data_IF_286490222767
#
_entry.id   IF_286490222767
#
_cell.length_a   1.000
_cell.length_b   1.000
_cell.length_c   1.000
_cell.angle_alpha   90.00
_cell.angle_beta   90.00
_cell.angle_gamma   90.00
#
_symmetry.space_group_name_H-M   'P 1'
#
loop_
_entity.id
_entity.type
_entity.pdbx_description
1 polymer ?
#
# COMPACT_ATOMS: atom_id res chain seq x y z
N UNK A 1 -56.74 -8.75 16.70
CA UNK A 1 -56.29 -7.97 16.20
C UNK A 1 -55.61 -6.93 16.73
N UNK A 2 -54.24 -7.08 16.96
CA UNK A 2 -53.63 -5.99 17.56
C UNK A 2 -51.88 -6.38 17.64
N UNK A 3 -51.57 -5.47 16.07
CA UNK A 3 -49.96 -5.47 15.64
C UNK A 3 -49.58 -4.59 16.88
N UNK A 4 -48.38 -5.51 17.85
CA UNK A 4 -47.28 -5.01 18.15
C UNK A 4 -46.25 -4.22 17.24
N UNK A 5 -45.89 -2.77 16.96
CA UNK A 5 -45.23 -2.36 16.18
C UNK A 5 -43.75 -2.61 16.50
N UNK A 6 -42.77 -3.54 15.17
CA UNK A 6 -41.88 -3.68 15.04
C UNK A 6 -40.96 -2.56 15.79
N UNK A 7 -39.54 -2.58 16.29
CA UNK A 7 -38.54 -1.82 16.32
C UNK A 7 -37.06 -1.91 17.11
N UNK A 8 -36.03 -1.81 16.61
CA UNK A 8 -34.92 -2.15 17.05
C UNK A 8 -33.68 -2.45 15.99
N UNK A 9 -32.75 -1.30 16.02
CA UNK A 9 -31.43 -1.67 15.96
C UNK A 9 -31.14 -1.72 14.28
N UNK A 10 -31.45 -0.75 13.16
CA UNK A 10 -30.58 -0.53 12.34
C UNK A 10 -29.11 0.15 13.18
N UNK A 11 -28.09 -1.00 13.36
CA UNK A 11 -26.66 -1.01 13.64
C UNK A 11 -26.06 -2.06 13.02
N UNK A 12 -25.22 -1.27 11.50
CA UNK A 12 -24.22 -1.77 11.41
C UNK A 12 -23.77 -0.69 9.55
N UNK A 13 -23.86 0.28 9.91
CA UNK A 13 -23.04 1.05 9.00
C UNK A 13 -22.17 2.03 9.09
N UNK A 14 -20.80 0.88 9.96
CA UNK A 14 -19.55 1.19 9.70
C UNK A 14 -18.56 0.11 8.91
N UNK A 15 -17.88 0.36 7.93
CA UNK A 15 -17.26 -0.37 7.23
C UNK A 15 -16.83 -0.15 5.75
N UNK A 16 -17.57 0.78 5.14
CA UNK A 16 -17.13 1.42 4.11
C UNK A 16 -16.14 2.46 3.64
N UNK A 17 -15.23 2.51 4.59
CA UNK A 17 -13.86 3.48 4.48
C UNK A 17 -12.73 2.56 4.80
N UNK A 18 -11.89 2.11 4.06
CA UNK A 18 -10.83 1.74 4.55
C UNK A 18 -10.21 0.47 4.17
N UNK A 19 -10.98 -0.09 3.30
CA UNK A 19 -10.27 -1.80 2.77
C UNK A 19 -9.48 -1.18 1.81
N UNK A 20 -9.28 -0.31 0.76
CA UNK A 20 -8.61 -0.03 -0.11
C UNK A 20 -6.95 0.02 -0.23
N UNK A 21 -6.56 0.28 0.53
CA UNK A 21 -4.98 0.70 1.22
C UNK A 21 -4.53 -0.56 1.92
N UNK A 22 -4.17 -1.67 1.05
CA UNK A 22 -3.89 -2.82 1.48
C UNK A 22 -2.34 -3.55 0.74
N UNK A 23 -1.65 -4.04 0.97
CA UNK A 23 0.03 -4.41 0.29
C UNK A 23 -1.08 -4.94 -1.30
N UNK A 24 -2.08 -5.83 -0.84
CA UNK A 24 -2.27 -6.53 -3.11
C UNK A 24 -2.71 -5.01 -3.66
N UNK A 25 -3.86 -4.14 -3.18
CA UNK A 25 -4.31 -3.32 -3.58
C UNK A 25 -3.51 -1.64 -3.91
N UNK A 26 -1.91 -2.04 -3.26
CA UNK A 26 -1.31 -0.91 -3.24
C UNK A 26 0.20 -1.43 -4.42
N UNK A 27 0.42 -2.55 -4.27
CA UNK A 27 1.11 -3.41 -5.23
C UNK A 27 0.71 -3.71 -6.44
N UNK A 28 -0.94 -3.63 -6.45
CA UNK A 28 -1.26 -3.65 -7.73
C UNK A 28 -1.78 -2.27 -8.72
N UNK A 29 -1.66 -1.11 -7.49
CA UNK A 29 -1.99 0.25 -8.64
C UNK A 29 0.07 0.45 -9.14
N UNK A 30 1.04 0.28 -8.50
CA UNK A 30 1.92 0.23 -8.57
C UNK A 30 2.36 -0.41 -10.14
N UNK A 31 2.54 -1.59 -9.91
CA UNK A 31 2.24 -2.35 -11.21
C UNK A 31 1.75 -2.88 -12.17
N UNK A 32 0.92 -2.56 -12.12
CA UNK A 32 -0.57 -3.15 -12.97
C UNK A 32 -0.10 -2.31 -14.05
N UNK A 33 -0.21 -2.95 -15.05
CA UNK A 33 -0.28 -1.79 -16.58
C UNK A 33 -1.35 -1.14 -16.74
N UNK A 34 -2.72 -1.09 -16.02
CA UNK A 34 -4.06 -0.70 -16.08
C UNK A 34 -4.02 0.57 -15.03
N UNK A 35 -2.73 0.19 -14.00
CA UNK A 35 -2.99 1.43 -13.27
C UNK A 35 -1.53 2.26 -13.63
N UNK A 36 -0.38 2.30 -12.95
CA UNK A 36 0.81 2.86 -13.10
C UNK A 36 1.74 2.35 -13.88
N UNK A 37 1.65 0.61 -13.53
CA UNK A 37 2.54 0.10 -14.52
C UNK A 37 4.06 -0.13 -14.72
N UNK A 38 3.99 0.44 -13.38
CA UNK A 38 6.04 0.75 -13.20
C UNK A 38 6.80 -0.68 -13.14
N UNK A 39 7.71 -0.74 -14.39
CA UNK A 39 8.86 -1.76 -14.49
C UNK A 39 9.48 -1.61 -13.96
N UNK A 40 10.32 -2.92 -13.79
CA UNK A 40 11.57 -2.65 -12.95
C UNK A 40 12.45 -4.03 -13.91
N UNK A 41 13.30 -3.22 -14.80
CA UNK A 41 14.14 -4.04 -16.25
C UNK A 41 14.59 -5.33 -15.55
N UNK A 42 14.16 -6.34 -15.86
CA UNK A 42 14.69 -8.09 -15.83
C UNK A 42 13.98 -8.57 -14.42
N UNK A 43 12.83 -7.97 -14.37
CA UNK A 43 11.80 -9.07 -13.36
C UNK A 43 10.33 -9.04 -13.70
N UNK A 44 9.67 -9.87 -14.14
CA UNK A 44 8.30 -9.72 -14.35
C UNK A 44 7.29 -9.32 -13.10
N UNK A 45 6.03 -8.77 -14.06
CA UNK A 45 5.30 -8.08 -13.37
C UNK A 45 4.77 -8.70 -12.28
N UNK A 46 4.68 -10.30 -12.71
CA UNK A 46 4.13 -11.39 -11.98
C UNK A 46 4.63 -10.83 -10.71
N UNK A 47 6.57 -11.30 -10.86
CA UNK A 47 7.46 -11.44 -9.46
C UNK A 47 7.37 -10.18 -8.82
N UNK A 48 7.41 -8.96 -9.65
CA UNK A 48 7.01 -7.31 -8.95
C UNK A 48 6.19 -7.52 -7.30
N UNK A 49 4.79 -7.96 -8.29
CA UNK A 49 3.57 -7.92 -7.56
C UNK A 49 3.67 -9.06 -6.33
N UNK A 50 4.09 -9.91 -6.86
CA UNK A 50 4.34 -11.08 -5.85
C UNK A 50 5.27 -11.04 -4.51
N UNK A 51 5.71 -10.35 -5.30
CA UNK A 51 7.63 -9.62 -4.18
C UNK A 51 6.80 -8.76 -2.83
N UNK A 52 6.76 -7.65 -4.08
CA UNK A 52 5.85 -6.01 -3.40
C UNK A 52 4.85 -6.75 -1.91
N UNK A 53 4.09 -7.41 -2.37
CA UNK A 53 2.82 -8.16 -1.64
C UNK A 53 3.61 -8.85 -0.13
N UNK A 54 4.58 -9.57 -0.75
CA UNK A 54 5.44 -10.90 -0.06
C UNK A 54 5.47 -9.94 1.28
N UNK A 55 6.68 -8.56 0.99
CA UNK A 55 7.27 -7.82 2.01
C UNK A 55 6.47 -6.87 2.34
N UNK A 56 5.75 -6.42 2.18
CA UNK A 56 4.35 -5.90 2.66
C UNK A 56 4.00 -6.02 3.52
N UNK A 57 3.52 -7.61 3.47
CA UNK A 57 2.70 -7.92 4.76
C UNK A 57 3.70 -8.86 5.24
N UNK A 58 4.77 -8.89 4.99
CA UNK A 58 5.91 -9.21 6.15
C UNK A 58 5.96 -8.18 7.17
N UNK A 59 6.25 -7.02 6.55
CA UNK A 59 6.61 -5.83 7.65
C UNK A 59 5.33 -5.80 8.57
N UNK A 60 3.83 -5.80 7.84
CA UNK A 60 2.72 -5.69 8.76
C UNK A 60 2.48 -6.68 9.97
N UNK A 61 3.27 -7.50 9.93
CA UNK A 61 3.57 -8.57 10.96
C UNK A 61 4.47 -8.09 12.17
N UNK A 62 5.56 -6.97 11.84
CA UNK A 62 6.49 -7.06 12.89
C UNK A 62 5.89 -5.60 13.18
N UNK A 63 5.76 -5.50 14.77
CA UNK A 63 5.92 -4.09 15.52
C UNK A 63 7.01 -3.54 15.94
N UNK A 64 6.93 -2.10 15.56
CA UNK A 64 8.06 -0.96 15.91
C UNK A 64 8.10 0.50 15.57
N UNK A 65 8.89 0.53 15.83
CA UNK A 65 9.35 2.39 15.37
C UNK A 65 9.38 2.66 14.13
N UNK A 66 9.08 4.10 13.74
CA UNK A 66 8.57 4.33 12.44
C UNK A 66 10.71 4.57 12.13
N UNK A 67 11.52 4.91 13.17
CA UNK A 67 12.99 5.36 12.57
C UNK A 67 13.36 6.60 11.71
N UNK A 68 14.08 6.13 10.95
CA UNK A 68 14.55 7.72 10.21
C UNK A 68 13.72 7.06 8.72
N UNK A 69 12.78 6.13 8.42
CA UNK A 69 12.19 5.87 7.19
C UNK A 69 11.20 7.42 6.89
N UNK A 70 11.15 7.45 5.88
CA UNK A 70 10.49 8.84 5.40
C UNK A 70 10.30 8.50 3.69
N UNK A 71 8.77 8.29 2.96
CA UNK A 71 8.66 7.97 2.22
C UNK A 71 8.70 8.91 1.15
N UNK A 72 8.32 10.11 1.66
CA UNK A 72 8.18 10.94 0.72
C UNK A 72 9.86 11.67 0.35
N UNK A 73 10.40 11.55 0.62
CA UNK A 73 11.66 11.64 0.14
C UNK A 73 12.27 11.04 -0.54
N UNK A 74 13.29 10.84 -1.67
CA UNK A 74 13.86 10.28 -2.34
C UNK A 74 14.69 9.33 -1.70
N UNK A 75 15.43 8.51 -1.37
CA UNK A 75 16.33 7.41 -1.04
C UNK A 75 17.48 7.14 -2.00
N UNK A 76 18.79 7.60 -1.44
CA UNK A 76 19.84 7.27 -2.45
C UNK A 76 20.11 5.96 -2.31
N UNK A 77 19.59 5.03 -2.01
CA UNK A 77 19.68 3.44 -1.25
C UNK A 77 19.36 2.46 -2.25
N UNK A 78 19.68 1.82 -3.29
CA UNK A 78 18.99 0.69 -3.69
C UNK A 78 18.58 -0.45 -2.46
N UNK A 79 17.07 -0.41 -2.64
CA UNK A 79 16.08 -1.39 -1.73
C UNK A 79 15.92 -0.78 -0.35
N UNK A 80 15.08 0.15 -0.09
CA UNK A 80 14.38 0.37 1.05
C UNK A 80 13.46 -0.81 1.49
N UNK A 81 14.22 -1.26 2.40
CA UNK A 81 13.02 -2.72 3.40
C UNK A 81 12.37 -2.12 3.75
N UNK A 82 11.29 -2.19 4.09
CA UNK A 82 10.23 -2.21 5.30
C UNK A 82 9.93 -3.09 6.41
N UNK A 83 10.77 -2.33 7.09
CA UNK A 83 10.88 -3.33 8.58
C UNK A 83 9.37 -3.68 9.06
N UNK A 84 8.82 -2.84 9.67
CA UNK A 84 7.47 -2.81 10.14
C UNK A 84 6.53 -2.36 10.03
N UNK A 85 5.13 -2.34 10.55
CA UNK A 85 4.19 -2.09 10.31
C UNK A 85 4.03 0.05 10.22
N UNK A 86 4.26 0.08 10.73
CA UNK A 86 3.95 1.76 10.63
C UNK A 86 4.98 2.51 9.30
N UNK A 87 5.99 1.70 9.39
CA UNK A 87 6.94 2.18 8.26
C UNK A 87 5.74 1.94 6.50
N UNK A 88 5.34 0.48 6.62
CA UNK A 88 4.58 -0.35 6.10
C UNK A 88 3.07 0.23 5.19
N UNK A 89 2.64 0.88 6.47
CA UNK A 89 0.80 1.70 6.37
C UNK A 89 1.81 3.18 5.78
N UNK A 90 2.93 4.02 6.27
CA UNK A 90 2.99 5.29 6.26
C UNK A 90 3.39 4.84 4.30
N UNK A 91 4.23 3.83 3.90
CA UNK A 91 4.66 3.65 2.42
C UNK A 91 3.12 3.32 1.61
N UNK A 92 2.33 2.79 2.36
CA UNK A 92 1.02 2.80 1.56
C UNK A 92 0.10 4.01 1.46
N UNK A 93 0.25 4.73 2.19
CA UNK A 93 -0.48 6.02 2.54
C UNK A 93 0.34 7.24 1.49
N UNK A 94 1.78 6.90 1.23
CA UNK A 94 2.03 7.48 0.14
C UNK A 94 2.28 7.00 -0.82
N UNK A 95 2.03 6.14 -1.53
CA UNK A 95 1.54 5.54 -3.13
C UNK A 95 0.54 5.71 -3.48
N UNK A 96 -0.31 5.90 -2.27
CA UNK A 96 -1.75 6.22 -2.10
C UNK A 96 -2.13 7.97 -2.87
N UNK A 97 -1.12 8.75 -2.46
CA UNK A 97 -1.03 10.09 -2.18
C UNK A 97 -0.07 10.50 -3.58
N UNK A 98 0.67 9.50 -4.14
CA UNK A 98 1.69 10.09 -5.15
C UNK A 98 1.11 9.59 -6.44
N UNK A 99 1.36 10.91 -7.08
CA UNK A 99 1.07 10.31 -8.82
C UNK A 99 1.95 9.09 -9.30
N UNK A 100 1.41 8.50 -10.59
CA UNK A 100 2.30 7.27 -11.33
C UNK A 100 3.96 8.04 -11.50
N UNK A 101 4.17 9.17 -11.99
CA UNK A 101 5.21 9.32 -12.12
C UNK A 101 6.58 10.52 -10.96
N UNK A 102 5.49 10.41 -10.32
CA UNK A 102 6.51 10.67 -8.65
C UNK A 102 6.91 8.94 -8.08
N UNK A 103 5.97 7.85 -8.49
CA UNK A 103 6.36 6.67 -8.11
C UNK A 103 7.51 6.21 -8.94
N UNK A 104 7.57 6.97 -10.12
CA UNK A 104 8.83 5.71 -10.98
C UNK A 104 9.88 6.25 -10.66
N UNK A 105 10.82 5.29 -10.69
CA UNK A 105 12.36 5.10 -9.81
C UNK A 105 13.09 6.05 -10.92
N UNK A 106 12.95 6.28 -12.44
CA UNK A 106 14.03 7.13 -13.75
C UNK A 106 13.81 8.28 -12.88
N UNK A 107 12.89 9.16 -12.89
CA UNK A 107 12.38 10.47 -12.30
C UNK A 107 12.73 10.60 -11.00
N UNK A 108 13.37 10.17 -10.55
CA UNK A 108 13.73 10.67 -8.74
C UNK A 108 12.87 10.40 -7.67
N UNK A 109 11.65 8.93 -8.17
CA UNK A 109 10.69 8.77 -7.05
C UNK A 109 10.94 8.74 -5.62
N UNK A 110 9.64 8.86 -5.51
CA UNK A 110 9.28 8.56 -3.95
C UNK A 110 8.50 7.56 -3.56
N UNK A 111 8.07 7.27 -2.07
CA UNK A 111 7.35 5.87 -1.89
C UNK A 111 8.05 4.54 -2.53
N UNK A 112 9.39 4.84 -2.33
CA UNK A 112 10.09 3.68 -3.14
C UNK A 112 9.41 2.03 -3.56
N UNK A 113 9.41 1.82 -4.32
CA UNK A 113 8.59 0.79 -4.92
C UNK A 113 9.20 -0.55 -4.57
N UNK A 114 8.56 -1.21 -3.87
CA UNK A 114 9.30 -2.42 -3.02
C UNK A 114 9.41 -3.52 -4.19
N UNK A 115 10.58 -3.97 -5.13
CA UNK A 115 10.53 -4.65 -6.13
C UNK A 115 9.84 -6.26 -6.06
#
# INVERSE_FOLDING_TARGET
MSARIAAVALLAALGAAGCDKNCQNTCYHIYDPGECGINIGGVSEKDLKDQCISECTEALKRTGPMGTYDPYVPHDTENVELQNEKQAAEWMDCVWSATCEELEPTSGGICDPIP
#
